data_IF_341908179314
#
_entry.id   IF_341908179314
#
_cell.length_a   1.000
_cell.length_b   1.000
_cell.length_c   1.000
_cell.angle_alpha   90.00
_cell.angle_beta   90.00
_cell.angle_gamma   90.00
#
_symmetry.space_group_name_H-M   'P 1'
#
loop_
_entity.id
_entity.type
_entity.pdbx_description
1 polymer ?
#
# COMPACT_ATOMS: atom_id res chain seq x y z
N UNK A 1 15.69 -2.60 5.67
CA UNK A 1 15.69 -1.21 5.60
C UNK A 1 14.56 -1.02 6.38
N UNK A 2 13.10 -0.40 5.55
CA UNK A 2 11.96 -0.07 6.01
C UNK A 2 11.76 -0.18 7.87
N UNK A 3 11.30 -1.77 7.67
CA UNK A 3 10.92 -2.42 8.70
C UNK A 3 12.14 -2.18 9.80
N UNK A 4 13.47 -2.45 9.68
CA UNK A 4 14.95 -2.21 10.70
C UNK A 4 14.28 -0.33 10.76
N UNK A 5 14.16 0.27 10.19
CA UNK A 5 13.59 1.68 10.71
C UNK A 5 12.88 1.83 11.54
N UNK A 6 11.42 1.38 11.58
CA UNK A 6 10.35 1.04 12.09
C UNK A 6 10.76 0.32 13.72
N UNK A 7 11.50 -0.91 13.33
CA UNK A 7 11.44 -1.45 14.60
C UNK A 7 12.99 -0.56 15.42
N UNK A 8 13.59 -0.27 14.77
CA UNK A 8 14.62 0.94 15.67
C UNK A 8 14.13 1.97 16.32
N UNK A 9 12.91 2.76 15.63
CA UNK A 9 12.39 3.81 16.35
C UNK A 9 11.16 3.40 17.72
N UNK A 10 10.86 2.09 17.49
CA UNK A 10 10.14 1.42 18.37
C UNK A 10 11.39 0.84 19.66
N UNK A 11 12.11 0.64 19.41
CA UNK A 11 13.31 0.24 20.46
C UNK A 11 14.05 1.35 20.86
N UNK A 12 14.06 2.37 20.38
CA UNK A 12 14.68 3.68 20.65
C UNK A 12 13.27 4.47 21.38
N UNK A 13 12.27 3.85 21.66
CA UNK A 13 11.49 4.76 22.34
C UNK A 13 10.62 5.73 22.34
N UNK A 14 10.41 6.16 20.63
CA UNK A 14 10.04 7.27 19.73
C UNK A 14 8.57 7.06 19.57
N UNK A 15 8.53 5.95 19.19
CA UNK A 15 7.14 5.18 19.30
C UNK A 15 6.84 3.29 19.73
N UNK A 16 5.65 3.30 19.49
CA UNK A 16 5.33 1.58 20.02
C UNK A 16 4.88 1.16 18.82
N UNK A 17 4.52 -0.50 18.68
CA UNK A 17 4.04 -0.93 17.66
C UNK A 17 2.51 -0.67 17.62
N UNK A 18 2.17 -0.53 18.37
CA UNK A 18 0.71 -0.06 18.58
C UNK A 18 0.52 1.17 18.74
N UNK A 19 1.50 2.14 18.24
CA UNK A 19 0.97 3.92 17.72
C UNK A 19 1.94 3.95 16.49
N UNK A 20 2.44 3.49 16.38
CA UNK A 20 3.13 3.11 14.66
C UNK A 20 2.43 3.31 13.51
N UNK A 21 1.91 4.20 13.12
CA UNK A 21 1.57 4.61 11.33
C UNK A 21 2.32 4.33 10.22
N UNK A 22 2.38 4.17 9.38
CA UNK A 22 2.96 4.06 7.89
C UNK A 22 1.85 4.55 6.60
N UNK A 23 2.98 5.16 5.82
CA UNK A 23 2.02 5.65 4.75
C UNK A 23 2.91 6.02 3.98
N UNK A 24 2.56 5.54 2.45
CA UNK A 24 2.73 5.40 1.30
C UNK A 24 2.49 5.31 0.07
N UNK A 25 2.52 6.34 -0.89
CA UNK A 25 1.89 5.86 -2.17
C UNK A 25 2.59 5.70 -3.48
N UNK A 26 1.88 5.40 -4.61
CA UNK A 26 2.66 4.68 -6.05
C UNK A 26 3.38 3.46 -5.44
N UNK A 27 4.73 3.57 -6.23
CA UNK A 27 6.03 2.63 -5.98
C UNK A 27 6.06 2.90 -4.20
N UNK A 28 5.82 3.85 -3.28
CA UNK A 28 5.71 3.35 -2.45
C UNK A 28 4.38 2.75 -1.37
N UNK A 29 3.23 2.78 -2.42
CA UNK A 29 2.16 1.43 -2.30
C UNK A 29 2.59 0.44 -1.96
N UNK A 30 3.66 -0.40 -2.87
CA UNK A 30 4.41 -1.42 -3.15
C UNK A 30 5.35 -1.40 -1.83
N UNK A 31 5.91 -0.45 -1.50
CA UNK A 31 6.97 -0.99 -0.18
C UNK A 31 5.95 -0.94 1.26
N UNK A 32 4.62 -0.69 1.54
CA UNK A 32 3.58 -0.59 2.31
C UNK A 32 3.22 -1.61 2.05
N UNK A 33 2.71 -2.25 0.89
CA UNK A 33 1.89 -3.51 0.47
C UNK A 33 2.96 -4.83 0.98
N UNK A 34 4.16 -4.70 0.63
CA UNK A 34 5.50 -5.91 0.86
C UNK A 34 5.75 -5.64 2.92
N UNK A 35 5.64 -4.15 2.97
CA UNK A 35 6.05 -4.56 4.68
C UNK A 35 5.07 -5.25 5.53
N UNK A 36 3.31 -4.41 5.44
CA UNK A 36 2.44 -5.26 5.93
C UNK A 36 2.31 -6.96 5.64
N UNK A 37 3.29 -7.34 4.47
CA UNK A 37 3.00 -8.81 4.46
C UNK A 37 4.17 -9.46 5.46
N UNK A 38 4.98 -9.06 5.56
CA UNK A 38 6.60 -8.84 5.99
C UNK A 38 6.31 -9.40 8.29
N UNK A 39 6.10 -8.06 8.20
CA UNK A 39 5.88 -7.83 9.77
C UNK A 39 5.15 -6.91 10.07
N UNK A 40 3.62 -7.33 9.77
CA UNK A 40 2.29 -6.77 10.37
C UNK A 40 2.30 -6.56 11.98
N UNK A 41 2.94 -7.29 12.66
CA UNK A 41 2.99 -6.44 14.08
C UNK A 41 3.53 -5.39 14.26
N UNK A 42 4.50 -4.78 13.50
CA UNK A 42 5.14 -3.74 13.60
C UNK A 42 4.18 -2.46 13.40
N UNK A 43 3.40 -2.67 13.34
CA UNK A 43 2.59 -1.44 12.70
C UNK A 43 0.91 -1.50 13.07
N UNK A 44 0.67 -0.13 13.76
CA UNK A 44 -0.29 -0.12 14.49
C UNK A 44 -1.67 0.24 13.03
N UNK A 45 -1.54 1.09 12.39
CA UNK A 45 -2.25 0.76 10.61
C UNK A 45 -1.00 1.58 9.63
N UNK A 46 -1.78 1.49 8.23
CA UNK A 46 -0.87 1.49 6.69
C UNK A 46 -1.91 2.67 6.59
N UNK A 47 -1.48 3.98 5.36
CA UNK A 47 -1.87 4.23 4.77
C UNK A 47 -1.39 3.76 2.84
N UNK A 48 -1.92 3.33 2.29
CA UNK A 48 -1.56 2.79 0.92
C UNK A 48 -1.99 3.69 0.12
N UNK A 49 -1.57 4.46 -0.57
CA UNK A 49 -2.30 4.81 -1.46
C UNK A 49 -1.62 5.09 -2.81
N UNK A 50 -2.74 4.85 -3.91
CA UNK A 50 -2.37 4.29 -5.50
C UNK A 50 -2.00 3.58 -5.35
N UNK A 51 -1.38 2.66 -5.16
CA UNK A 51 -0.73 1.30 -4.25
C UNK A 51 -0.40 0.59 -5.81
N UNK A 52 1.06 0.17 -6.20
CA UNK A 52 1.37 -0.43 -7.10
C UNK A 52 1.53 -1.99 -6.31
N UNK A 53 0.63 -2.49 -5.89
CA UNK A 53 0.56 -3.65 -5.35
C UNK A 53 0.61 -5.51 -6.01
N UNK A 54 0.10 -4.83 -7.47
CA UNK A 54 0.01 -6.31 -8.06
C UNK A 54 0.67 -6.27 -9.29
N UNK A 55 2.27 -6.85 -8.74
CA UNK A 55 3.40 -6.30 -9.30
C UNK A 55 3.70 -7.22 -10.25
N UNK A 56 3.03 -8.70 -9.89
CA UNK A 56 3.24 -9.69 -11.25
C UNK A 56 2.34 -9.73 -12.27
N UNK A 57 1.29 -9.12 -11.87
CA UNK A 57 -0.28 -9.59 -12.81
C UNK A 57 -0.11 -8.30 -13.91
N UNK A 58 0.56 -6.90 -13.57
CA UNK A 58 0.74 -5.89 -13.75
C UNK A 58 1.69 -5.74 -14.99
N UNK A 59 3.27 -6.37 -14.25
CA UNK A 59 4.58 -6.11 -14.84
C UNK A 59 4.73 -7.42 -15.98
N UNK A 60 3.67 -8.31 -16.05
CA UNK A 60 3.66 -9.53 -17.31
C UNK A 60 3.24 -8.92 -18.48
N UNK A 61 1.95 -7.87 -17.91
CA UNK A 61 1.31 -7.63 -19.11
C UNK A 61 2.01 -6.23 -20.08
N UNK A 62 3.00 -6.04 -21.03
CA UNK A 62 3.22 -4.54 -21.68
C UNK A 62 2.30 -4.16 -22.51
N UNK A 63 1.12 -4.57 -22.32
CA UNK A 63 0.24 -3.21 -23.19
C UNK A 63 -0.45 -2.86 -21.86
N UNK A 64 0.04 -2.52 -20.99
CA UNK A 64 -0.43 -1.47 -19.95
C UNK A 64 0.38 -0.42 -19.92
N UNK A 65 -0.46 0.90 -20.01
CA UNK A 65 0.22 1.94 -19.50
C UNK A 65 2.04 1.63 -18.50
N UNK A 66 2.83 2.48 -18.74
CA UNK A 66 4.37 2.29 -18.03
C UNK A 66 5.14 1.00 -17.52
N UNK A 67 4.53 -0.35 -17.97
CA UNK A 67 4.69 -1.91 -17.81
C UNK A 67 5.83 -2.06 -18.50
N UNK A 68 6.10 -1.49 -19.91
CA UNK A 68 7.52 -1.78 -20.61
C UNK A 68 8.65 -0.95 -20.31
N UNK A 69 8.38 0.42 -19.84
CA UNK A 69 9.05 1.55 -19.34
C UNK A 69 10.24 1.30 -17.63
N UNK A 70 8.64 -0.18 -17.07
CA UNK A 70 9.22 0.02 -15.45
C UNK A 70 9.88 -1.12 -15.63
N UNK A 71 10.00 -2.32 -16.27
CA UNK A 71 11.25 -2.77 -16.66
C UNK A 71 12.45 -2.84 -16.14
N UNK A 72 12.80 -1.87 -16.98
CA UNK A 72 14.43 -1.38 -16.13
C UNK A 72 14.53 -0.89 -14.73
N UNK A 73 13.22 -1.08 -14.34
CA UNK A 73 13.48 -0.02 -12.96
C UNK A 73 13.38 -2.02 -11.78
N UNK A 74 12.54 -2.64 -12.44
CA UNK A 74 11.69 -3.67 -11.58
C UNK A 74 12.37 -4.87 -12.13
N UNK A 75 12.42 -5.09 -13.28
CA UNK A 75 12.91 -6.33 -14.07
C UNK A 75 11.65 -6.86 -14.65
N UNK A 76 11.51 -7.34 -16.13
CA UNK A 76 10.38 -8.17 -16.90
C UNK A 76 10.36 -9.45 -16.73
N UNK A 77 9.25 -9.70 -15.90
CA UNK A 77 8.73 -11.03 -15.32
C UNK A 77 8.08 -11.94 -16.31
N UNK A 78 8.26 -11.38 -17.73
CA UNK A 78 8.34 -12.65 -18.73
C UNK A 78 9.60 -13.30 -18.75
N UNK A 79 10.51 -13.21 -17.90
CA UNK A 79 11.92 -13.40 -18.14
C UNK A 79 12.11 -14.18 -16.54
N UNK A 80 12.54 -15.02 -17.37
CA UNK A 80 12.58 -16.44 -15.92
C UNK A 80 13.06 -15.71 -14.77
N UNK A 81 14.50 -15.28 -14.32
CA UNK A 81 15.20 -14.63 -13.36
C UNK A 81 14.82 -13.72 -12.75
N UNK A 82 14.04 -12.50 -13.87
CA UNK A 82 13.38 -11.57 -12.79
C UNK A 82 11.58 -12.13 -12.54
N UNK A 83 11.15 -12.81 -12.99
CA UNK A 83 9.74 -13.92 -12.13
C UNK A 83 10.33 -14.47 -10.70
N UNK A 84 11.41 -15.10 -10.68
CA UNK A 84 11.73 -15.76 -9.76
C UNK A 84 11.96 -14.75 -8.14
N UNK A 85 12.35 -13.55 -9.23
CA UNK A 85 12.89 -12.56 -7.91
C UNK A 85 11.35 -11.97 -7.36
N UNK A 86 10.90 -11.36 -8.32
CA UNK A 86 9.85 -10.56 -8.11
C UNK A 86 8.65 -11.13 -7.36
N UNK A 87 8.42 -12.49 -7.86
CA UNK A 87 7.39 -13.17 -6.73
C UNK A 87 7.35 -13.33 -5.57
N UNK A 88 8.81 -13.28 -5.14
CA UNK A 88 9.29 -12.81 -3.85
C UNK A 88 8.88 -12.19 -3.04
N UNK A 89 8.74 -10.69 -3.33
CA UNK A 89 8.05 -9.47 -3.14
C UNK A 89 6.73 -8.74 -3.64
N UNK A 90 6.06 -9.60 -4.61
CA UNK A 90 4.98 -8.85 -5.37
C UNK A 90 4.18 -8.99 -3.86
N UNK A 91 3.39 -7.68 -3.26
CA UNK A 91 2.25 -7.69 -2.45
C UNK A 91 1.05 -8.73 -2.43
N UNK A 92 0.63 -8.58 -3.63
CA UNK A 92 -0.77 -9.21 -3.69
C UNK A 92 -0.81 -10.54 -3.64
N UNK A 93 0.63 -11.20 -4.54
CA UNK A 93 0.69 -12.73 -4.57
C UNK A 93 1.39 -13.49 -2.70
N UNK A 94 2.14 -12.37 -2.04
CA UNK A 94 2.56 -12.92 -0.93
C UNK A 94 1.34 -12.28 0.48
N UNK A 95 -0.06 -11.88 -0.63
CA UNK A 95 -1.01 -12.30 1.18
C UNK A 95 -1.24 -13.60 1.25
N UNK A 96 -0.92 -13.76 2.65
CA UNK A 96 -1.37 -15.27 3.47
C UNK A 96 -2.55 -14.64 4.61
N UNK A 97 -2.84 -15.74 5.53
CA UNK A 97 -3.35 -15.99 6.63
C UNK A 97 -2.66 -15.64 7.76
N UNK A 98 -2.81 -14.41 8.55
CA UNK A 98 -2.07 -13.78 9.59
C UNK A 98 -3.21 -12.21 9.83
N UNK A 99 -2.44 -11.37 11.16
CA UNK A 99 -3.02 -10.87 11.67
C UNK A 99 -2.68 -8.89 10.98
N UNK A 100 -3.02 -8.57 9.71
CA UNK A 100 -2.84 -7.54 9.37
C UNK A 100 -3.17 -6.38 9.91
N UNK A 101 -2.14 -4.98 10.12
CA UNK A 101 -2.86 -3.52 10.93
C UNK A 101 -4.14 -3.40 10.10
N UNK A 102 -4.01 -2.25 10.82
CA UNK A 102 -5.59 -1.51 10.27
C UNK A 102 -5.21 -0.56 9.08
N UNK A 103 -5.97 -1.01 8.23
CA UNK A 103 -5.90 -0.20 6.76
C UNK A 103 -6.27 0.58 5.77
N UNK A 104 -5.85 2.00 5.64
CA UNK A 104 -6.76 2.78 4.69
C UNK A 104 -6.14 2.61 3.45
N UNK A 105 -6.54 1.53 2.53
CA UNK A 105 -6.22 1.84 0.86
C UNK A 105 -6.68 2.53 0.08
N UNK A 106 -6.29 3.37 -0.61
CA UNK A 106 -6.74 4.43 -1.03
C UNK A 106 -6.69 4.22 -3.27
N UNK A 107 -7.34 4.49 -3.26
CA UNK A 107 -7.20 4.30 -4.83
C UNK A 107 -7.98 5.70 -6.08
N UNK A 108 -7.47 6.03 -7.21
CA UNK A 108 -8.32 6.65 -7.84
C UNK A 108 -8.68 5.83 -9.69
N UNK A 109 -10.05 6.46 -9.61
CA UNK A 109 -10.68 5.31 -10.63
C UNK A 109 -10.08 5.53 -12.43
N UNK A 110 -9.75 6.84 -12.56
CA UNK A 110 -9.06 7.87 -13.33
C UNK A 110 -7.40 7.80 -13.35
N UNK A 111 -7.05 6.63 -11.99
CA UNK A 111 -5.29 6.55 -12.37
C UNK A 111 -4.40 5.85 -13.70
N UNK A 112 -3.73 6.62 -14.35
CA UNK A 112 -3.36 6.14 -15.36
C UNK A 112 -2.12 5.99 -15.24
N UNK A 113 -1.31 6.15 -13.79
CA UNK A 113 -0.21 5.12 -13.51
C UNK A 113 -0.14 4.08 -12.78
N UNK A 114 -0.96 4.22 -12.10
CA UNK A 114 -1.41 2.86 -11.23
C UNK A 114 -2.99 2.43 -11.40
N UNK A 115 -2.92 1.45 -12.12
CA UNK A 115 -4.39 0.58 -12.29
C UNK A 115 -5.38 0.61 -11.00
N UNK A 116 -6.41 1.28 -10.75
CA UNK A 116 -7.26 1.15 -9.50
C UNK A 116 -7.87 -0.23 -9.16
N UNK A 117 -7.44 -1.29 -10.23
CA UNK A 117 -7.92 -2.41 -9.51
C UNK A 117 -6.60 -3.52 -8.54
N UNK A 118 -5.72 -2.87 -8.87
CA UNK A 118 -4.40 -3.48 -8.15
C UNK A 118 -5.01 -3.02 -6.39
N UNK A 119 -5.17 -2.03 -5.95
CA UNK A 119 -5.14 -1.76 -4.74
C UNK A 119 -7.10 -2.23 -4.42
N UNK A 120 -8.19 -1.95 -5.50
CA UNK A 120 -8.86 -3.00 -4.86
C UNK A 120 -9.02 -4.50 -5.00
N UNK A 121 -8.29 -5.02 -5.38
CA UNK A 121 -8.19 -6.51 -5.69
C UNK A 121 -7.02 -6.64 -3.83
N UNK A 122 -6.19 -5.75 -4.44
CA UNK A 122 -5.69 -6.03 -2.80
C UNK A 122 -6.59 -6.03 -1.50
N UNK A 123 -7.07 -4.78 -1.52
CA UNK A 123 -8.12 -4.55 -0.28
C UNK A 123 -8.90 -5.76 -0.22
N UNK A 124 -9.47 -6.33 -1.15
CA UNK A 124 -10.40 -7.48 -1.45
C UNK A 124 -9.43 -8.83 -0.54
N UNK A 125 -8.09 -9.38 -1.26
CA UNK A 125 -8.02 -10.54 -0.64
C UNK A 125 -7.08 -10.55 1.17
N UNK A 126 -6.64 -9.10 0.82
CA UNK A 126 -6.35 -8.93 2.50
C UNK A 126 -7.73 -8.93 3.66
N UNK A 127 -8.78 -8.52 3.67
CA UNK A 127 -9.99 -9.01 3.96
C UNK A 127 -10.16 -9.95 4.40
N UNK A 128 -10.36 -10.86 3.38
CA UNK A 128 -10.77 -12.65 3.04
C UNK A 128 -9.45 -13.25 4.08
N UNK A 129 -8.28 -12.86 3.71
CA UNK A 129 -7.00 -13.37 4.41
C UNK A 129 -6.86 -13.26 6.27
N UNK A 130 -7.16 -12.02 6.71
CA UNK A 130 -6.75 -11.64 7.87
C UNK A 130 -7.38 -12.57 8.78
N UNK A 131 -6.68 -12.69 9.83
CA UNK A 131 -7.56 -13.72 11.23
C UNK A 131 -7.44 -12.72 12.66
N UNK A 132 -7.53 -11.48 12.38
CA UNK A 132 -7.65 -10.16 13.48
C UNK A 132 -8.99 -9.75 12.90
N UNK A 133 -9.71 -8.38 13.52
CA UNK A 133 -10.27 -7.98 14.00
C UNK A 133 -10.31 -6.40 13.15
N UNK A 134 -8.86 -6.57 13.01
CA UNK A 134 -8.28 -4.92 12.00
C UNK A 134 -9.03 -4.91 10.75
N UNK A 135 -9.36 -3.36 10.67
CA UNK A 135 -10.46 -3.09 9.19
C UNK A 135 -9.29 -2.55 8.41
N UNK A 136 -9.81 -3.13 7.42
CA UNK A 136 -9.32 -3.13 6.00
C UNK A 136 -10.42 -1.79 5.18
N UNK A 137 -10.24 -0.65 5.19
CA UNK A 137 -11.33 0.22 4.41
C UNK A 137 -10.40 0.64 2.96
N UNK A 138 -11.75 0.68 2.14
CA UNK A 138 -11.10 0.68 0.68
C UNK A 138 -11.76 2.55 0.24
N UNK A 139 -10.82 3.29 0.09
CA UNK A 139 -11.49 4.86 -0.25
C UNK A 139 -11.10 4.91 -1.64
N UNK A 140 -12.39 5.09 -2.68
CA UNK A 140 -12.24 5.38 -3.99
C UNK A 140 -12.27 6.93 -4.48
N UNK A 141 -11.06 7.15 -5.22
CA UNK A 141 -11.62 8.52 -5.37
C UNK A 141 -12.27 8.52 -6.83
N UNK A 142 -13.39 8.60 -7.20
CA UNK A 142 -14.21 8.51 -8.43
C UNK A 142 -14.59 9.40 -9.11
N UNK A 143 -13.44 10.44 -9.51
CA UNK A 143 -13.09 11.83 -10.16
C UNK A 143 -11.67 12.05 -10.36
N UNK A 144 -10.66 11.82 -9.72
CA UNK A 144 -9.33 12.04 -9.94
C UNK A 144 -8.47 10.67 -10.62
N UNK A 145 -6.91 11.32 -10.80
CA UNK A 145 -6.31 10.57 -11.67
C UNK A 145 -5.15 10.08 -10.28
N UNK A 146 -4.05 9.93 -10.76
CA UNK A 146 -3.01 9.56 -9.91
C UNK A 146 -2.42 10.23 -8.90
N UNK A 147 -2.44 11.76 -9.20
CA UNK A 147 -2.33 12.82 -8.26
C UNK A 147 -3.44 13.38 -7.20
N UNK A 148 -4.21 12.34 -7.24
CA UNK A 148 -5.88 13.16 -6.52
C UNK A 148 -6.11 13.90 -7.09
N UNK A 149 -7.43 14.62 -5.73
CA UNK A 149 -7.99 15.66 -6.15
C UNK A 149 -6.86 17.04 -7.05
N UNK A 150 -7.18 17.42 -8.03
CA UNK A 150 -6.26 18.81 -8.52
C UNK A 150 -6.77 19.94 -8.02
N UNK A 151 -8.05 20.10 -7.38
CA UNK A 151 -8.31 21.13 -6.91
C UNK A 151 -7.79 21.70 -5.32
N UNK A 152 -7.12 23.16 -5.34
CA UNK A 152 -6.50 23.61 -4.20
C UNK A 152 -7.32 22.97 -2.98
N UNK A 153 -8.33 23.14 -2.76
CA UNK A 153 -8.58 22.63 -1.20
C UNK A 153 -8.71 21.05 -1.19
N UNK A 154 -9.25 20.51 -2.28
CA UNK A 154 -9.39 18.70 -1.87
C UNK A 154 -8.31 18.68 -1.91
N UNK A 155 -7.11 18.52 -2.27
CA UNK A 155 -5.79 17.92 -1.70
C UNK A 155 -5.88 18.44 -0.56
N UNK A 156 -6.02 19.31 0.03
CA UNK A 156 -6.05 19.80 1.46
C UNK A 156 -7.08 19.09 2.50
N UNK A 157 -8.21 18.45 1.79
CA UNK A 157 -9.09 17.30 2.50
C UNK A 157 -8.43 16.15 2.35
N UNK A 158 -8.21 15.82 0.94
CA UNK A 158 -7.42 13.97 1.28
C UNK A 158 -5.99 14.44 2.65
N UNK A 159 -5.10 15.13 2.51
CA UNK A 159 -4.29 14.98 4.09
C UNK A 159 -5.66 15.06 4.94
N UNK A 160 -5.98 16.04 4.89
CA UNK A 160 -7.01 15.95 6.16
C UNK A 160 -7.45 14.62 6.46
N UNK A 161 -7.51 14.21 5.83
CA UNK A 161 -8.26 12.58 6.44
C UNK A 161 -7.43 11.71 6.15
N UNK A 162 -6.10 11.52 5.83
CA UNK A 162 -5.21 10.32 5.85
C UNK A 162 -4.98 10.68 7.45
N UNK A 163 -4.69 12.27 8.06
CA UNK A 163 -4.23 12.87 9.21
C UNK A 163 -5.24 12.33 10.32
N UNK A 164 -6.51 12.43 9.97
CA UNK A 164 -7.75 12.38 11.06
C UNK A 164 -7.66 10.86 10.95
N UNK A 165 -7.32 9.80 9.80
CA UNK A 165 -7.25 8.60 10.28
C UNK A 165 -6.52 8.10 11.15
N UNK A 166 -5.07 8.56 10.89
CA UNK A 166 -3.93 7.92 11.53
C UNK A 166 -4.01 8.35 12.81
N UNK A 167 -4.30 9.71 13.19
CA UNK A 167 -4.79 10.20 15.01
C UNK A 167 -6.03 9.48 15.34
N UNK A 168 -6.89 9.04 14.65
CA UNK A 168 -7.63 7.61 15.17
C UNK A 168 -7.45 6.96 15.45
N UNK A 169 -6.47 6.28 14.98
CA UNK A 169 -5.94 4.58 15.02
C UNK A 169 -5.02 4.67 16.15
N UNK A 170 -4.23 5.61 16.75
CA UNK A 170 -3.36 5.74 17.67
C UNK A 170 -4.54 6.48 19.09
N UNK A 171 -5.54 6.75 19.03
CA UNK A 171 -7.02 7.55 19.96
C UNK A 171 -6.50 8.60 20.23
N UNK A 172 -5.87 9.35 19.07
CA UNK A 172 -6.59 10.66 19.11
C UNK A 172 -7.40 11.22 18.44
N UNK A 173 -8.50 12.10 19.00
CA UNK A 173 -9.81 12.20 17.98
C UNK A 173 -10.53 13.84 18.30
N UNK A 174 -9.38 14.53 19.13
CA UNK A 174 -9.93 15.71 19.45
C UNK A 174 -8.48 16.82 19.89
#
# INVERSE_FOLDING_TARGET
>A
DFIDSAKWLVSNKYTSSDRLVIQGGSAGGLLMGGVVNMSPETFKAAIVQVPFVDVMNTMLDGELPLTTGEWIEWGNPNEKEAWDYMIKYSPYENIKAQNYPNMLVEISLYDSQVLYWEGAKFAAKVREMKTGDNIVLLKTNMSAGHGGASGRYDKLKEVAFDYAYALSQVGITK
#
